data_IF_108810915930
#
_entry.id   IF_108810915930
#
_cell.length_a   1.000
_cell.length_b   1.000
_cell.length_c   1.000
_cell.angle_alpha   90.00
_cell.angle_beta   90.00
_cell.angle_gamma   90.00
#
_symmetry.space_group_name_H-M   'P 1'
#
loop_
_entity.id
_entity.type
_entity.pdbx_description
1 polymer ?
#
# COMPACT_ATOMS: atom_id res chain seq x y z
N UNK A 1 -18.67 1.92 0.42
CA UNK A 1 -17.38 2.62 0.36
C UNK A 1 -16.35 1.60 0.92
N UNK A 2 -15.13 1.04 0.34
CA UNK A 2 -14.23 -0.09 0.71
C UNK A 2 -13.02 0.90 1.38
N UNK A 3 -12.03 0.32 1.87
CA UNK A 3 -11.03 1.03 2.43
C UNK A 3 -9.80 -0.07 2.77
N UNK A 4 -8.95 -0.13 2.42
CA UNK A 4 -8.07 -1.30 2.53
C UNK A 4 -6.46 -0.11 2.99
N UNK A 5 -6.03 -0.52 4.13
CA UNK A 5 -4.87 0.64 5.03
C UNK A 5 -3.91 -0.54 4.83
N UNK A 6 -2.41 -0.11 4.96
CA UNK A 6 -1.02 -0.56 4.89
C UNK A 6 -0.77 0.06 6.13
N UNK A 7 -0.57 -0.02 7.02
CA UNK A 7 0.19 0.64 8.22
C UNK A 7 0.88 0.07 9.24
N UNK A 8 2.18 0.20 8.97
CA UNK A 8 3.09 -0.47 9.82
C UNK A 8 3.48 -0.23 11.26
N UNK A 9 3.22 0.98 11.11
CA UNK A 9 3.80 1.70 12.80
C UNK A 9 2.06 1.50 13.76
N UNK A 10 2.24 3.05 14.18
CA UNK A 10 0.78 3.12 15.50
C UNK A 10 -0.46 3.31 13.95
N UNK A 11 -1.50 2.54 14.87
CA UNK A 11 -2.60 2.49 14.33
C UNK A 11 -3.59 2.62 15.40
N UNK A 12 -4.32 3.55 15.19
CA UNK A 12 -5.72 3.79 16.84
C UNK A 12 -6.85 3.22 16.17
N UNK A 13 -7.26 3.07 14.69
CA UNK A 13 -8.51 2.64 13.78
C UNK A 13 -8.17 1.29 14.05
N UNK A 14 -10.07 0.63 14.47
CA UNK A 14 -10.04 -0.28 15.02
C UNK A 14 -10.64 -0.85 13.67
N UNK A 15 -10.24 -1.72 12.62
CA UNK A 15 -11.16 -2.56 11.52
C UNK A 15 -12.01 -3.43 12.19
N UNK A 16 -13.19 -3.25 11.15
CA UNK A 16 -14.35 -4.72 11.71
C UNK A 16 -15.34 -4.38 12.50
N UNK A 17 -15.42 -2.72 13.31
CA UNK A 17 -16.98 -3.23 13.84
C UNK A 17 -17.89 -2.43 13.11
N UNK A 18 -19.46 -3.06 13.36
CA UNK A 18 -20.51 -3.50 12.73
C UNK A 18 -21.06 -1.91 13.37
N UNK A 19 -21.48 -1.69 11.92
CA UNK A 19 -21.62 -0.09 11.89
C UNK A 19 -21.04 0.92 12.01
N UNK A 20 -19.54 0.81 11.94
CA UNK A 20 -18.17 1.45 11.99
C UNK A 20 -17.17 1.69 11.13
N UNK A 21 -17.01 0.28 11.09
CA UNK A 21 -15.81 0.32 10.35
C UNK A 21 -15.89 -1.20 9.34
N UNK A 22 -16.85 -1.74 9.06
CA UNK A 22 -17.20 -3.27 8.83
C UNK A 22 -16.76 -3.37 6.85
N UNK A 23 -16.37 -2.26 6.87
CA UNK A 23 -15.63 -1.87 5.08
C UNK A 23 -14.27 -1.41 5.36
N UNK A 24 -13.49 -1.12 6.14
CA UNK A 24 -12.56 -1.21 6.36
C UNK A 24 -11.47 -2.32 6.78
N UNK A 25 -10.23 -2.90 6.19
CA UNK A 25 -9.29 -3.61 6.28
C UNK A 25 -8.11 -3.18 6.66
N UNK A 26 -7.50 -3.38 7.51
CA UNK A 26 -5.79 -3.00 7.55
C UNK A 26 -5.21 -3.68 7.93
N UNK A 27 -3.39 -3.87 7.47
CA UNK A 27 -2.52 -4.66 7.21
C UNK A 27 -1.69 -4.05 7.61
N UNK A 28 -0.28 -5.17 8.26
CA UNK A 28 0.84 -4.28 8.72
C UNK A 28 2.02 -5.30 8.08
N UNK A 29 3.00 -4.67 7.46
CA UNK A 29 3.94 -5.13 7.09
C UNK A 29 5.27 -4.97 8.05
N UNK A 30 5.65 -5.90 7.79
CA UNK A 30 7.42 -5.85 8.72
C UNK A 30 8.32 -6.69 8.12
N UNK A 31 9.23 -6.51 7.43
CA UNK A 31 10.06 -7.09 6.18
C UNK A 31 11.71 -6.48 6.83
N UNK A 32 12.33 -6.88 5.50
CA UNK A 32 13.85 -6.63 6.13
C UNK A 32 14.01 -5.14 5.28
N UNK A 33 13.12 -4.66 4.49
CA UNK A 33 12.94 -3.07 4.52
C UNK A 33 11.89 -2.35 4.89
N UNK A 34 12.18 -1.05 5.68
CA UNK A 34 10.96 -0.54 6.38
C UNK A 34 10.44 0.38 5.53
N UNK A 35 9.29 -0.28 5.65
CA UNK A 35 7.86 0.56 4.92
C UNK A 35 7.84 2.16 5.65
N UNK A 36 8.42 3.00 4.67
CA UNK A 36 8.14 4.46 4.94
C UNK A 36 7.35 5.34 3.99
N UNK A 37 7.59 4.76 2.48
CA UNK A 37 6.47 5.91 1.91
C UNK A 37 5.17 5.70 2.27
N UNK A 38 4.46 6.95 2.23
CA UNK A 38 3.00 7.46 2.43
C UNK A 38 2.69 7.40 0.84
N UNK A 39 1.54 7.13 0.47
CA UNK A 39 0.52 6.87 -0.43
C UNK A 39 -1.22 6.92 -0.38
N UNK A 40 -1.24 7.36 -0.97
CA UNK A 40 -3.41 7.80 -0.81
C UNK A 40 -3.43 7.31 -2.19
N UNK A 41 -4.80 6.37 -2.39
CA UNK A 41 -5.36 6.34 -3.36
C UNK A 41 -6.81 6.44 -3.54
N UNK A 42 -7.11 7.49 -3.94
CA UNK A 42 -8.95 7.61 -4.34
C UNK A 42 -9.42 6.84 -5.71
N UNK A 43 -10.24 6.14 -5.46
CA UNK A 43 -10.44 5.41 -6.85
C UNK A 43 -11.42 5.81 -7.24
N UNK A 44 -12.03 7.27 -6.99
CA UNK A 44 -12.87 8.00 -7.75
C UNK A 44 -14.00 7.53 -8.91
N UNK A 45 -14.74 6.42 -8.74
CA UNK A 45 -15.30 5.56 -9.41
C UNK A 45 -14.95 5.21 -10.71
N UNK A 46 -13.65 4.70 -10.79
CA UNK A 46 -12.77 4.30 -11.95
C UNK A 46 -11.76 5.24 -12.19
N UNK A 47 -11.66 6.10 -12.01
CA UNK A 47 -10.49 7.14 -12.80
C UNK A 47 -10.10 7.81 -10.97
N UNK A 48 -9.01 6.53 -10.68
CA UNK A 48 -8.62 6.94 -9.47
C UNK A 48 -7.19 7.94 -9.43
N UNK A 49 -7.42 8.59 -8.13
CA UNK A 49 -6.66 10.00 -8.02
C UNK A 49 -5.47 9.03 -6.99
N UNK A 50 -4.20 9.62 -7.41
CA UNK A 50 -3.07 8.89 -6.54
C UNK A 50 -2.12 9.93 -6.00
N UNK A 51 -2.18 9.81 -4.85
CA UNK A 51 -0.93 10.85 -3.85
C UNK A 51 -0.20 10.56 -3.05
N UNK A 52 1.08 10.91 -3.44
CA UNK A 52 2.43 10.24 -2.72
C UNK A 52 2.29 12.13 -1.43
N UNK A 53 3.05 11.44 -0.31
CA UNK A 53 3.30 12.09 0.61
C UNK A 53 4.52 12.10 1.80
N UNK A 54 4.67 13.50 2.17
CA UNK A 54 5.54 13.36 3.85
C UNK A 54 5.14 13.18 4.73
N UNK A 55 3.73 13.20 4.93
CA UNK A 55 3.07 12.83 5.87
C UNK A 55 2.37 11.95 6.25
N UNK A 56 2.24 10.83 7.22
CA UNK A 56 1.67 9.92 7.88
C UNK A 56 0.19 10.96 8.34
N UNK A 57 -0.60 10.12 8.79
CA UNK A 57 -2.04 10.79 9.37
C UNK A 57 -2.02 10.62 10.54
N UNK A 58 -0.70 11.49 11.16
CA UNK A 58 -1.00 12.07 12.62
C UNK A 58 -1.18 13.69 12.61
N UNK A 59 -2.21 13.81 13.95
CA UNK A 59 -2.38 15.43 14.11
C UNK A 59 -1.29 16.42 13.80
N UNK A 60 -0.18 16.19 14.28
CA UNK A 60 1.17 16.62 14.55
C UNK A 60 1.75 16.96 13.06
N UNK A 61 1.65 16.12 11.82
CA UNK A 61 2.11 15.90 10.53
C UNK A 61 0.90 17.06 10.29
N UNK A 62 -0.71 16.88 10.01
CA UNK A 62 -1.42 17.62 9.59
C UNK A 62 -1.49 18.80 10.15
N UNK A 63 -1.43 19.54 11.66
CA UNK A 63 -1.61 20.56 11.60
C UNK A 63 -0.18 21.23 12.37
N UNK A 64 0.56 20.69 12.90
CA UNK A 64 2.07 21.13 13.24
C UNK A 64 2.96 21.30 12.66
N UNK A 65 3.25 20.67 11.24
CA UNK A 65 4.40 20.35 10.63
C UNK A 65 4.28 21.00 9.31
N UNK A 66 4.94 21.20 8.30
CA UNK A 66 4.63 21.80 6.86
C UNK A 66 5.20 20.60 6.43
N UNK A 67 4.11 19.64 5.61
CA UNK A 67 4.12 18.84 4.58
C UNK A 67 3.90 18.90 3.71
N UNK A 68 4.20 18.01 2.69
CA UNK A 68 3.78 17.99 0.96
C UNK A 68 3.29 16.91 0.68
N UNK A 69 2.10 16.92 -0.09
CA UNK A 69 1.23 15.92 -0.55
C UNK A 69 1.53 16.51 -2.32
N UNK A 70 1.84 15.29 -3.22
CA UNK A 70 2.06 15.22 -4.41
C UNK A 70 1.00 14.80 -4.99
N UNK A 71 0.08 15.28 -6.49
CA UNK A 71 -0.57 14.20 -7.05
C UNK A 71 0.09 13.65 -8.26
N UNK A 72 0.01 12.24 -8.38
CA UNK A 72 0.40 11.24 -9.56
C UNK A 72 -0.30 11.75 -11.17
N UNK A 73 0.22 12.49 -11.94
CA UNK A 73 -0.66 12.89 -12.99
C UNK A 73 -0.07 11.77 -14.19
N UNK A 74 0.76 11.73 -14.35
CA UNK A 74 0.96 10.55 -15.35
C UNK A 74 0.12 9.18 -14.76
N UNK A 75 -0.39 8.91 -15.93
CA UNK A 75 -1.03 7.52 -15.91
C UNK A 75 -0.03 6.00 -15.40
N UNK A 76 0.89 5.87 -16.55
CA UNK A 76 1.82 5.18 -16.30
C UNK A 76 2.49 4.86 -14.89
N UNK A 77 2.43 6.13 -14.67
CA UNK A 77 3.28 6.37 -12.67
C UNK A 77 1.88 5.59 -12.09
N UNK A 78 0.64 5.93 -12.04
CA UNK A 78 -0.59 5.91 -11.61
C UNK A 78 -0.36 5.07 -11.61
N UNK A 79 -0.69 3.99 -12.48
CA UNK A 79 -0.40 2.38 -12.75
C UNK A 79 0.32 1.39 -11.75
N UNK A 80 1.41 2.27 -12.09
CA UNK A 80 2.88 1.64 -11.30
C UNK A 80 2.54 1.49 -10.06
N UNK A 81 2.46 2.34 -9.04
CA UNK A 81 2.17 2.58 -7.60
C UNK A 81 0.73 1.79 -7.12
N UNK A 82 -0.47 1.63 -7.85
CA UNK A 82 -1.25 0.99 -7.86
C UNK A 82 -1.06 -0.96 -7.66
N UNK A 83 -0.30 -0.87 -8.62
CA UNK A 83 0.12 -2.24 -9.00
C UNK A 83 1.42 -2.74 -7.68
N UNK A 84 1.85 -1.86 -7.12
CA UNK A 84 2.81 -1.86 -6.32
C UNK A 84 1.84 -1.87 -4.75
N UNK A 85 0.80 -0.76 -4.68
CA UNK A 85 0.01 -1.65 -2.92
C UNK A 85 -0.86 -2.84 -3.47
N UNK A 86 -1.51 -3.24 -4.87
CA UNK A 86 -1.77 -4.39 -4.96
C UNK A 86 -0.82 -5.75 -4.36
N UNK A 87 0.46 -5.11 -4.18
CA UNK A 87 1.16 -6.48 -4.50
C UNK A 87 1.48 -6.76 -3.11
N UNK A 88 1.52 -5.54 -2.24
CA UNK A 88 1.63 -5.78 -0.81
C UNK A 88 0.24 -5.91 -0.17
N UNK A 89 -0.71 -5.50 -0.71
CA UNK A 89 -2.08 -6.35 -0.28
C UNK A 89 -2.01 -7.59 -0.67
N UNK A 90 -1.73 -8.08 -1.41
CA UNK A 90 -1.66 -9.60 -1.74
C UNK A 90 -0.74 -10.42 -1.14
N UNK A 91 0.14 -9.85 -0.29
CA UNK A 91 1.51 -10.78 0.98
C UNK A 91 0.54 -11.04 1.77
N UNK A 92 1.00 -13.26 1.98
CA UNK A 92 0.78 -13.91 2.72
C UNK A 92 1.48 -14.21 3.19
N UNK A 93 3.23 -13.75 3.56
CA UNK A 93 3.97 -13.93 4.34
C UNK A 93 4.48 -13.12 5.16
N UNK A 94 4.34 -11.92 5.30
CA UNK A 94 4.83 -11.22 6.45
C UNK A 94 3.72 -10.22 6.51
N UNK A 95 2.66 -9.88 5.97
CA UNK A 95 1.22 -9.32 6.44
C UNK A 95 0.91 -9.70 7.32
N UNK A 96 0.45 -8.68 7.83
CA UNK A 96 -0.48 -8.99 9.75
C UNK A 96 -1.69 -8.15 9.28
N UNK A 97 -2.79 -8.76 9.98
CA UNK A 97 -3.92 -8.46 10.50
C UNK A 97 -3.84 -7.62 11.46
N UNK A 98 -4.27 -5.91 11.36
CA UNK A 98 -4.43 -4.92 12.51
C UNK A 98 -6.00 -5.50 13.26
N UNK A 99 -6.34 -5.99 14.36
CA UNK A 99 -7.67 -5.88 14.76
C UNK A 99 -7.41 -5.19 16.06
N UNK A 100 -8.85 -5.49 16.21
CA UNK A 100 -9.18 -4.77 17.90
C UNK A 100 -8.28 -5.08 19.09
N UNK A 101 -8.05 -6.48 19.33
CA UNK A 101 -7.18 -7.14 20.14
C UNK A 101 -5.35 -7.08 19.83
N UNK A 102 -4.92 -6.35 18.66
CA UNK A 102 -3.63 -6.12 18.86
C UNK A 102 -2.23 -7.88 18.21
N UNK A 103 -3.78 -8.45 18.05
CA UNK A 103 -2.85 -9.59 18.37
C UNK A 103 -2.06 -10.47 17.09
N UNK A 104 -1.76 -9.12 16.20
CA UNK A 104 -0.47 -9.31 15.09
C UNK A 104 -0.66 -10.64 14.34
N UNK A 105 -1.36 -11.20 14.17
CA UNK A 105 -2.01 -12.49 13.08
C UNK A 105 -1.53 -12.37 11.86
N UNK A 106 -1.14 -13.52 11.12
CA UNK A 106 -0.22 -13.38 9.91
C UNK A 106 -1.73 -13.25 8.94
N UNK A 107 -1.85 -12.60 8.03
CA UNK A 107 -2.61 -12.74 6.92
C UNK A 107 -3.12 -14.07 6.40
N UNK A 108 -3.68 -14.68 6.66
CA UNK A 108 -4.09 -16.75 6.18
C UNK A 108 -3.71 -16.39 4.56
N UNK A 109 -2.79 -17.57 4.39
CA UNK A 109 -2.94 -17.36 2.48
C UNK A 109 -3.67 -18.17 2.38
N UNK A 110 -5.07 -18.83 2.45
CA UNK A 110 -5.57 -20.30 1.74
C UNK A 110 -5.02 -20.49 0.50
N UNK A 111 -6.03 -20.59 -0.12
CA UNK A 111 -5.58 -21.14 -1.81
C UNK A 111 -4.75 -20.09 -2.13
N UNK A 112 -4.80 -19.14 -1.82
CA UNK A 112 -3.97 -18.13 -2.80
C UNK A 112 -2.22 -17.83 -3.33
N UNK A 113 -1.72 -17.50 -3.67
CA UNK A 113 -0.05 -17.85 -4.18
C UNK A 113 0.97 -16.94 -3.05
N UNK A 114 1.55 -17.88 -2.49
CA UNK A 114 2.39 -17.19 -1.18
C UNK A 114 3.30 -15.87 -1.49
N UNK A 115 2.96 -14.79 -1.52
CA UNK A 115 3.55 -13.60 -2.28
C UNK A 115 4.40 -13.17 -0.83
N UNK A 116 5.42 -12.82 -0.80
CA UNK A 116 6.53 -11.66 -0.11
C UNK A 116 6.53 -10.02 -0.99
N UNK A 117 5.69 -9.25 -0.60
CA UNK A 117 5.52 -8.00 -1.23
C UNK A 117 7.32 -7.50 -1.56
N UNK A 118 8.15 -7.19 -0.38
CA UNK A 118 9.23 -6.81 -1.01
C UNK A 118 9.71 -7.65 -1.89
N UNK A 119 10.04 -8.96 -2.08
CA UNK A 119 10.90 -9.45 -3.23
C UNK A 119 9.80 -9.97 -4.27
N UNK A 120 8.36 -9.48 -4.56
CA UNK A 120 7.33 -9.38 -5.89
C UNK A 120 7.64 -8.28 -6.32
N UNK A 121 8.03 -7.02 -5.50
CA UNK A 121 7.92 -5.56 -5.70
C UNK A 121 9.25 -5.47 -6.68
N UNK A 122 10.41 -6.12 -6.12
CA UNK A 122 11.83 -6.12 -6.92
C UNK A 122 11.47 -6.43 -7.99
N UNK A 123 11.24 -7.79 -7.99
CA UNK A 123 10.98 -8.65 -9.40
C UNK A 123 9.90 -7.93 -10.32
N UNK A 124 9.14 -7.69 -9.57
CA UNK A 124 8.27 -6.53 -10.35
C UNK A 124 8.86 -5.47 -11.39
N UNK A 125 9.24 -4.51 -10.42
CA UNK A 125 10.55 -3.43 -10.87
C UNK A 125 11.99 -4.00 -12.05
N UNK A 126 12.39 -4.94 -11.76
CA UNK A 126 13.15 -5.53 -12.72
C UNK A 126 12.84 -6.10 -14.18
N UNK A 127 11.89 -6.39 -13.96
CA UNK A 127 10.82 -6.97 -14.99
C UNK A 127 10.54 -5.60 -15.95
N UNK A 128 9.91 -4.38 -15.35
CA UNK A 128 9.56 -3.38 -16.39
C UNK A 128 10.63 -2.97 -16.87
N UNK A 129 12.24 -2.50 -15.93
CA UNK A 129 13.26 -1.64 -16.39
C UNK A 129 13.79 -3.08 -17.66
N UNK A 130 13.30 -4.12 -17.61
CA UNK A 130 14.14 -4.77 -18.91
C UNK A 130 13.45 -4.44 -20.07
N UNK A 131 12.35 -4.37 -20.39
CA UNK A 131 11.43 -4.41 -20.91
C UNK A 131 11.33 -2.58 -21.63
N UNK A 132 12.08 -1.54 -20.90
CA UNK A 132 12.34 -0.10 -21.15
C UNK A 132 13.45 -0.13 -22.25
N UNK A 133 14.59 -1.09 -21.36
CA UNK A 133 15.75 -0.90 -22.21
C UNK A 133 15.45 -1.90 -23.68
N UNK A 134 14.87 -3.16 -23.58
CA UNK A 134 14.41 -3.58 -24.78
C UNK A 134 13.60 -2.71 -25.89
N UNK A 135 12.86 -1.90 -25.41
CA UNK A 135 12.50 -0.77 -26.56
C UNK A 135 13.32 0.16 -26.84
N UNK A 136 14.11 0.77 -26.01
CA UNK A 136 14.92 1.93 -26.37
C UNK A 136 16.37 1.10 -27.27
N UNK A 137 16.69 -0.23 -26.88
CA UNK A 137 17.53 -0.46 -28.25
C UNK A 137 16.99 -1.11 -29.41
N UNK A 138 16.03 -0.85 -29.39
CA UNK A 138 14.69 -0.99 -31.32
C UNK A 138 14.57 -0.11 -31.82
N UNK A 139 14.63 1.12 -30.79
CA UNK A 139 14.45 2.68 -31.45
C UNK A 139 15.75 3.71 -32.44
#
# INVERSE_FOLDING_TARGET
MKVDLIVRGMCTLVPGIPGISDNIHAISIVDRFLEHPRVVVFDNNGDPDVFISSADWMTRNIDNRIEVGCPIYDPALKKKIIDILNIQLSDTVKARIINKAMTNEYVPRGNKRKIRSQIAIYEYLKHAEKQLKKKADKE
#
